data_IF_465351505357
#
_entry.id   IF_465351505357
#
_cell.length_a   1.000
_cell.length_b   1.000
_cell.length_c   1.000
_cell.angle_alpha   90.00
_cell.angle_beta   90.00
_cell.angle_gamma   90.00
#
_symmetry.space_group_name_H-M   'P 1'
#
loop_
_entity.id
_entity.type
_entity.pdbx_description
1 polymer ?
#
# COMPACT_ATOMS: atom_id res chain seq x y z
N UNK A 1 -5.54 -10.18 22.23
CA UNK A 1 -6.32 -10.88 21.61
C UNK A 1 -7.55 -9.62 21.82
N UNK A 2 -7.73 -10.32 20.22
CA UNK A 2 -9.84 -9.89 19.95
C UNK A 2 -10.34 -10.54 20.62
N UNK A 3 -11.25 -9.97 21.50
CA UNK A 3 -12.57 -10.73 21.83
C UNK A 3 -13.21 -11.65 20.67
N UNK A 4 -13.88 -12.88 20.86
CA UNK A 4 -14.87 -13.64 19.81
C UNK A 4 -15.59 -12.68 18.75
N UNK A 5 -16.20 -11.36 19.66
CA UNK A 5 -17.18 -10.69 18.69
C UNK A 5 -15.99 -9.82 17.61
N UNK A 6 -15.03 -9.63 17.98
CA UNK A 6 -14.04 -8.44 16.67
C UNK A 6 -13.86 -9.53 16.36
N UNK A 7 -13.50 -10.55 16.69
CA UNK A 7 -12.66 -11.78 15.47
C UNK A 7 -14.03 -12.11 14.72
N UNK A 8 -15.05 -12.16 14.86
CA UNK A 8 -16.23 -12.66 13.44
C UNK A 8 -16.55 -11.32 13.03
N UNK A 9 -16.55 -9.91 13.53
CA UNK A 9 -16.87 -8.76 13.29
C UNK A 9 -15.84 -8.52 12.13
N UNK A 10 -14.89 -9.24 11.82
CA UNK A 10 -13.22 -8.79 11.36
C UNK A 10 -13.15 -9.70 10.31
N UNK A 11 -14.06 -11.31 10.19
CA UNK A 11 -14.06 -12.16 9.54
C UNK A 11 -15.13 -11.39 8.27
N UNK A 12 -15.96 -10.95 9.30
CA UNK A 12 -17.23 -10.99 7.66
C UNK A 12 -16.96 -9.20 7.18
N UNK A 13 -16.42 -8.85 7.72
CA UNK A 13 -15.50 -6.99 7.19
C UNK A 13 -14.43 -8.06 5.88
N UNK A 14 -13.46 -8.82 6.14
CA UNK A 14 -12.77 -9.65 5.14
C UNK A 14 -13.43 -10.26 4.05
N UNK A 15 -14.69 -10.90 4.30
CA UNK A 15 -15.26 -11.35 3.08
C UNK A 15 -16.49 -10.77 2.58
N UNK A 16 -16.36 -9.65 2.98
CA UNK A 16 -17.54 -8.34 2.26
C UNK A 16 -16.36 -7.95 1.27
N UNK A 17 -15.47 -7.84 1.72
CA UNK A 17 -13.90 -6.55 1.02
C UNK A 17 -13.44 -7.69 0.23
N UNK A 18 -13.61 -9.27 0.29
CA UNK A 18 -12.95 -10.28 -0.44
C UNK A 18 -14.04 -10.53 -1.74
N UNK A 19 -15.24 -10.16 -1.18
CA UNK A 19 -16.03 -10.38 -2.70
C UNK A 19 -16.28 -8.96 -3.46
N UNK A 20 -15.86 -7.78 -3.01
CA UNK A 20 -15.92 -6.45 -3.92
C UNK A 20 -14.67 -6.67 -4.61
N UNK A 21 -13.51 -7.32 -3.79
CA UNK A 21 -12.19 -6.84 -4.60
C UNK A 21 -12.36 -8.20 -6.06
N UNK A 22 -12.62 -9.43 -5.17
CA UNK A 22 -13.08 -10.78 -6.70
C UNK A 22 -14.23 -10.03 -8.03
N UNK A 23 -15.01 -9.39 -7.82
CA UNK A 23 -15.43 -8.76 -8.60
C UNK A 23 -14.91 -7.89 -9.52
N UNK A 24 -13.95 -6.51 -8.97
CA UNK A 24 -13.20 -5.70 -9.30
C UNK A 24 -12.26 -6.58 -10.05
N UNK A 25 -11.78 -7.64 -10.11
CA UNK A 25 -10.55 -8.22 -10.38
C UNK A 25 -11.02 -9.42 -11.64
N UNK A 26 -12.35 -9.67 -11.56
CA UNK A 26 -13.30 -10.75 -12.75
C UNK A 26 -13.39 -9.74 -13.90
N UNK A 27 -13.85 -8.15 -13.64
CA UNK A 27 -14.44 -7.73 -14.52
C UNK A 27 -12.74 -7.29 -15.62
N UNK A 28 -11.49 -7.04 -14.30
CA UNK A 28 -10.04 -6.53 -15.50
C UNK A 28 -10.00 -8.02 -16.25
N UNK A 29 -9.91 -8.94 -15.88
CA UNK A 29 -10.01 -10.49 -16.11
C UNK A 29 -10.60 -11.14 -17.67
N UNK A 30 -11.64 -10.33 -17.16
CA UNK A 30 -12.78 -10.44 -18.63
C UNK A 30 -12.07 -9.83 -19.63
N UNK A 31 -11.92 -8.37 -19.58
CA UNK A 31 -11.62 -7.35 -20.28
C UNK A 31 -9.83 -7.94 -20.70
N UNK A 32 -9.18 -8.14 -19.98
CA UNK A 32 -8.23 -9.17 -20.46
C UNK A 32 -8.32 -10.24 -21.62
N UNK A 33 -8.95 -11.11 -21.52
CA UNK A 33 -9.36 -12.42 -21.83
C UNK A 33 -10.32 -11.70 -23.75
N UNK A 34 -11.07 -10.56 -23.65
CA UNK A 34 -11.53 -9.94 -24.98
C UNK A 34 -10.47 -9.99 -25.63
N UNK A 35 -9.54 -9.19 -25.31
CA UNK A 35 -8.18 -9.01 -26.68
C UNK A 35 -8.53 -10.08 -27.64
N UNK A 36 -7.12 -9.81 -28.20
CA UNK A 36 -7.15 -10.69 -29.54
C UNK A 36 -6.10 -12.10 -29.08
N UNK A 37 -6.62 -13.02 -29.55
CA UNK A 37 -5.83 -14.41 -29.01
C UNK A 37 -4.29 -14.36 -29.41
N UNK A 38 -3.14 -13.67 -28.65
CA UNK A 38 -2.18 -13.45 -28.99
C UNK A 38 -1.22 -14.58 -27.82
N UNK A 39 -0.59 -16.04 -28.72
CA UNK A 39 0.32 -16.79 -28.02
C UNK A 39 1.05 -16.32 -27.45
N UNK A 40 1.25 -16.43 -25.74
CA UNK A 40 2.43 -15.31 -25.03
C UNK A 40 2.60 -16.13 -24.22
N UNK A 41 2.46 -17.63 -24.49
CA UNK A 41 3.04 -18.54 -23.34
C UNK A 41 4.48 -19.32 -23.73
N UNK A 42 4.76 -18.09 -24.31
CA UNK A 42 6.82 -18.74 -24.57
C UNK A 42 7.14 -18.13 -23.01
N UNK A 43 8.17 -18.46 -22.52
CA UNK A 43 9.45 -18.51 -21.22
C UNK A 43 9.10 -17.37 -20.64
N UNK A 44 7.48 -18.16 -20.32
CA UNK A 44 6.79 -17.63 -19.23
C UNK A 44 7.77 -17.39 -17.11
N UNK A 45 8.77 -18.21 -17.85
CA UNK A 45 9.27 -18.06 -16.03
C UNK A 45 10.14 -17.16 -16.41
N UNK A 46 11.15 -16.73 -16.87
CA UNK A 46 11.88 -15.24 -17.47
C UNK A 46 11.03 -14.12 -17.55
N UNK A 47 10.00 -14.14 -18.16
CA UNK A 47 9.41 -13.07 -18.39
C UNK A 47 8.54 -12.56 -17.01
N UNK A 48 8.42 -13.67 -16.02
CA UNK A 48 7.77 -13.21 -14.64
C UNK A 48 9.08 -13.16 -13.47
N UNK A 49 10.64 -13.52 -13.75
CA UNK A 49 11.48 -12.60 -13.40
C UNK A 49 11.73 -10.97 -13.53
N UNK A 50 11.78 -11.14 -14.87
CA UNK A 50 12.23 -9.88 -15.45
C UNK A 50 11.51 -8.89 -15.14
N UNK A 51 9.73 -9.61 -15.23
CA UNK A 51 8.56 -8.36 -14.11
C UNK A 51 8.88 -7.93 -13.17
N UNK A 52 9.31 -8.93 -12.12
CA UNK A 52 9.43 -8.82 -10.57
C UNK A 52 10.62 -7.69 -10.77
N UNK A 53 11.78 -8.17 -10.69
CA UNK A 53 13.16 -7.52 -11.00
C UNK A 53 12.81 -6.01 -11.65
N UNK A 54 12.28 -6.18 -12.60
CA UNK A 54 11.63 -4.35 -12.91
C UNK A 54 10.62 -3.71 -11.79
N UNK A 55 9.80 -4.44 -11.62
CA UNK A 55 8.80 -3.76 -10.02
C UNK A 55 9.92 -3.52 -9.13
N UNK A 56 10.02 -4.30 -8.44
CA UNK A 56 11.32 -4.44 -7.39
C UNK A 56 12.01 -2.88 -7.60
N UNK A 57 12.68 -2.94 -8.67
CA UNK A 57 13.77 -2.35 -8.72
C UNK A 57 13.09 -0.70 -9.48
N UNK A 58 11.84 -0.93 -10.12
CA UNK A 58 11.09 0.45 -9.81
C UNK A 58 12.47 1.24 -11.64
N UNK A 59 12.74 0.11 -12.22
CA UNK A 59 13.37 0.90 -13.11
C UNK A 59 13.23 1.61 -14.42
N UNK A 60 11.20 1.27 -14.86
CA UNK A 60 11.10 2.33 -16.14
C UNK A 60 10.11 3.85 -15.43
N UNK A 61 10.35 3.91 -14.44
CA UNK A 61 9.92 4.85 -13.72
C UNK A 61 11.10 5.89 -12.74
N UNK A 62 12.43 5.27 -12.35
CA UNK A 62 13.37 5.75 -11.71
C UNK A 62 13.92 7.14 -12.64
N UNK A 63 14.39 5.48 -14.05
CA UNK A 63 14.96 6.42 -15.30
C UNK A 63 14.41 7.73 -15.93
N UNK A 64 12.77 7.60 -15.78
CA UNK A 64 12.39 9.06 -16.25
C UNK A 64 12.01 9.89 -15.47
N UNK A 65 11.68 9.75 -14.38
CA UNK A 65 11.42 11.00 -12.88
C UNK A 65 11.94 10.51 -11.79
N UNK A 66 13.31 10.42 -11.57
CA UNK A 66 14.12 10.45 -10.41
C UNK A 66 13.51 10.41 -9.06
N UNK A 67 12.85 11.93 -8.65
CA UNK A 67 12.46 12.55 -8.07
C UNK A 67 11.28 11.72 -7.43
N UNK A 68 10.60 11.89 -8.25
CA UNK A 68 9.12 11.81 -8.42
C UNK A 68 9.13 9.79 -7.66
N UNK A 69 9.75 9.27 -8.20
CA UNK A 69 10.18 7.76 -8.19
C UNK A 69 10.48 7.04 -6.90
N UNK A 70 11.89 8.62 -6.23
CA UNK A 70 12.27 7.91 -4.83
C UNK A 70 10.89 7.84 -3.81
N UNK A 71 10.18 9.20 -4.02
CA UNK A 71 8.89 9.11 -3.06
C UNK A 71 8.08 8.29 -3.26
N UNK A 72 7.78 7.66 -4.80
CA UNK A 72 7.10 6.53 -5.08
C UNK A 72 7.15 5.26 -4.37
N UNK A 73 8.79 5.18 -4.72
CA UNK A 73 9.56 4.26 -3.54
C UNK A 73 9.41 3.62 -2.31
N UNK A 74 9.27 5.16 -1.40
CA UNK A 74 8.81 4.88 0.19
C UNK A 74 7.40 4.27 -0.01
N UNK A 75 6.60 4.82 -0.41
CA UNK A 75 4.90 4.36 -0.57
C UNK A 75 4.77 3.00 -0.83
N UNK A 76 5.87 2.47 -1.77
CA UNK A 76 5.79 1.26 -2.77
C UNK A 76 6.11 0.11 -1.73
N UNK A 77 7.82 -0.05 -1.36
CA UNK A 77 8.73 -0.41 0.31
C UNK A 77 7.73 -0.25 1.39
N UNK A 78 7.45 1.01 1.71
CA UNK A 78 6.29 0.95 2.95
C UNK A 78 5.25 0.19 3.12
N UNK A 79 4.16 0.26 1.52
CA UNK A 79 3.11 -0.77 1.79
C UNK A 79 3.36 -2.39 1.83
N UNK A 80 4.26 -2.36 0.73
CA UNK A 80 5.03 -3.89 1.15
C UNK A 80 5.35 -4.28 2.22
N UNK A 81 6.01 -3.53 3.23
CA UNK A 81 6.47 -3.99 4.52
C UNK A 81 5.13 -4.16 5.31
N UNK A 82 3.89 -3.18 5.22
CA UNK A 82 2.99 -3.02 5.42
C UNK A 82 1.93 -4.49 5.81
N UNK A 83 1.99 -4.84 4.58
CA UNK A 83 1.48 -6.34 4.15
C UNK A 83 2.19 -7.34 5.45
N UNK A 84 3.68 -7.12 6.12
CA UNK A 84 3.61 -8.13 6.26
C UNK A 84 3.82 -7.97 7.78
N UNK A 85 3.47 -6.67 8.19
CA UNK A 85 3.29 -6.12 9.76
C UNK A 85 1.19 -6.42 9.86
N UNK A 86 0.63 -5.92 8.85
CA UNK A 86 -0.71 -6.20 9.14
C UNK A 86 -0.98 -8.34 9.13
N UNK A 87 -0.37 -8.94 8.21
CA UNK A 87 0.02 -10.10 8.11
C UNK A 87 0.30 -10.55 9.82
N UNK A 88 1.35 -10.23 10.21
CA UNK A 88 1.51 -10.61 12.16
C UNK A 88 0.68 -10.17 13.08
N UNK A 89 -0.31 -9.16 12.47
CA UNK A 89 -1.39 -8.56 13.91
C UNK A 89 -2.43 -9.66 13.19
N UNK A 90 -2.81 -10.11 12.35
CA UNK A 90 -4.07 -10.93 12.31
C UNK A 90 -3.39 -12.65 12.80
N UNK A 91 -2.06 -12.75 12.62
CA UNK A 91 -1.07 -13.96 13.64
C UNK A 91 -1.44 -13.79 14.91
N UNK A 92 -1.41 -12.85 15.10
CA UNK A 92 -1.51 -12.30 16.99
C UNK A 92 -2.44 -12.40 17.45
N UNK A 93 -3.29 -12.18 16.20
CA UNK A 93 -4.69 -12.03 16.80
C UNK A 93 -5.79 -13.32 16.98
N UNK A 94 -4.94 -13.77 16.13
CA UNK A 94 -5.85 -15.67 16.14
C UNK A 94 -4.90 -16.81 15.87
N UNK A 95 -3.92 -16.43 16.83
CA UNK A 95 -2.69 -18.29 16.67
C UNK A 95 -2.49 -17.90 17.93
N UNK A 96 -2.88 -18.55 19.21
CA UNK A 96 -2.41 -19.01 20.21
C UNK A 96 -1.00 -18.87 20.26
N UNK A 97 -0.43 -18.24 21.18
CA UNK A 97 1.12 -18.45 21.24
C UNK A 97 1.91 -17.55 20.44
N UNK A 98 1.48 -17.09 18.97
CA UNK A 98 2.28 -16.39 18.56
C UNK A 98 2.62 -15.35 19.05
N UNK A 99 4.46 -15.73 19.10
CA UNK A 99 5.10 -14.63 19.92
C UNK A 99 6.22 -14.11 18.82
N UNK A 100 6.39 -14.65 17.86
CA UNK A 100 8.07 -14.05 17.01
C UNK A 100 7.96 -12.95 16.60
N UNK A 101 7.17 -11.86 16.18
CA UNK A 101 7.39 -10.88 15.85
C UNK A 101 7.06 -9.91 17.45
N UNK A 102 6.34 -10.26 18.57
CA UNK A 102 5.96 -9.33 19.84
C UNK A 102 6.80 -9.60 20.73
N UNK A 103 7.50 -10.62 20.80
CA UNK A 103 8.32 -11.09 21.94
C UNK A 103 9.69 -9.80 21.77
N UNK A 104 10.24 -9.61 23.04
CA UNK A 104 11.83 -9.00 23.02
C UNK A 104 13.13 -10.02 22.76
N UNK A 105 12.98 -10.08 20.99
CA UNK A 105 14.06 -10.61 20.62
C UNK A 105 14.58 -9.11 19.39
N UNK A 106 15.99 -9.79 18.86
CA UNK A 106 16.42 -8.74 17.67
C UNK A 106 15.66 -8.65 16.55
N UNK A 107 15.08 -9.87 16.10
CA UNK A 107 14.07 -10.23 14.73
C UNK A 107 12.97 -9.02 15.35
N UNK A 108 12.13 -9.51 16.15
CA UNK A 108 10.78 -7.85 16.47
C UNK A 108 11.61 -6.59 16.44
N UNK A 109 12.58 -6.18 17.41
CA UNK A 109 12.93 -5.52 17.32
C UNK A 109 13.34 -4.22 16.00
N UNK A 110 13.97 -5.35 15.40
CA UNK A 110 14.59 -5.25 13.83
C UNK A 110 12.81 -4.40 12.58
N UNK A 111 12.23 -6.37 12.80
CA UNK A 111 10.79 -5.42 12.83
C UNK A 111 10.37 -4.31 12.96
N UNK A 112 10.18 -3.98 14.17
CA UNK A 112 9.46 -3.01 14.81
C UNK A 112 10.28 -1.48 14.06
N UNK A 113 11.42 -1.10 14.26
CA UNK A 113 12.60 -0.22 13.75
C UNK A 113 11.73 -0.51 12.18
N UNK A 114 12.25 -0.96 11.36
CA UNK A 114 11.50 -0.77 9.80
C UNK A 114 10.31 -0.77 9.77
N UNK A 115 9.26 -1.26 10.53
CA UNK A 115 8.00 -0.62 10.43
C UNK A 115 7.78 0.67 10.74
N UNK A 116 8.57 1.54 11.96
CA UNK A 116 8.56 2.62 12.10
C UNK A 116 8.99 3.95 10.99
N UNK A 117 10.13 3.01 10.68
CA UNK A 117 10.81 3.45 9.16
C UNK A 117 10.33 3.67 8.15
N UNK A 118 9.18 2.51 7.67
CA UNK A 118 8.52 2.70 6.73
C UNK A 118 7.06 3.68 7.02
N UNK A 119 6.85 3.65 8.07
CA UNK A 119 5.63 4.55 8.48
C UNK A 119 6.05 5.93 8.28
N UNK A 120 7.21 6.80 8.47
CA UNK A 120 7.97 7.86 8.52
C UNK A 120 8.05 7.68 7.11
N UNK A 121 8.37 7.36 6.19
CA UNK A 121 8.57 7.09 4.63
C UNK A 121 7.28 7.00 4.00
N UNK A 122 6.01 6.43 4.33
CA UNK A 122 5.22 6.54 4.01
C UNK A 122 4.67 7.99 3.92
N UNK A 123 4.06 8.66 5.28
CA UNK A 123 3.68 10.11 5.28
C UNK A 123 4.21 11.07 4.70
N UNK A 124 5.78 10.73 4.70
CA UNK A 124 6.57 11.77 3.73
C UNK A 124 6.74 11.34 2.49
N UNK A 125 6.29 10.51 1.80
CA UNK A 125 6.11 10.05 0.47
C UNK A 125 4.39 10.83 0.09
N UNK A 126 3.51 9.95 0.98
CA UNK A 126 1.69 11.06 0.63
C UNK A 126 1.91 12.71 0.71
N UNK A 127 2.62 13.20 1.86
CA UNK A 127 2.75 14.81 1.97
C UNK A 127 3.49 15.32 0.33
N UNK A 128 4.17 14.51 0.12
CA UNK A 128 5.15 15.21 -0.98
C UNK A 128 4.00 15.12 -2.44
N UNK A 129 3.03 13.73 -2.75
CA UNK A 129 2.14 13.31 -3.44
C UNK A 129 1.40 14.57 -3.53
N UNK A 130 0.29 14.41 -2.46
CA UNK A 130 -0.89 15.24 -2.03
C UNK A 130 -0.31 17.14 -2.45
N UNK A 131 0.82 17.29 -2.26
CA UNK A 131 0.85 18.61 -2.15
C UNK A 131 1.69 18.89 -4.00
N UNK A 132 2.44 17.95 -4.46
CA UNK A 132 2.57 18.08 -5.99
C UNK A 132 1.29 18.19 -6.69
N UNK A 133 -0.01 17.11 -6.07
CA UNK A 133 -1.20 17.28 -7.15
C UNK A 133 -2.35 18.35 -6.84
N UNK A 134 -1.88 19.03 -6.02
CA UNK A 134 -3.11 20.31 -5.40
C UNK A 134 -2.31 21.67 -5.05
N UNK A 135 -0.97 21.62 -5.02
CA UNK A 135 -0.22 22.96 -4.79
C UNK A 135 0.60 22.89 -6.22
N UNK A 136 1.59 22.17 -6.82
CA UNK A 136 2.32 22.25 -7.50
C UNK A 136 1.99 22.26 -8.84
N UNK A 137 0.75 20.94 -8.67
CA UNK A 137 -0.14 20.80 -10.54
C UNK A 137 1.00 20.98 -11.48
N UNK A 138 1.69 20.11 -11.99
CA UNK A 138 2.68 20.18 -12.72
C UNK A 138 1.41 19.89 -14.31
N UNK A 139 1.52 20.51 -15.16
CA UNK A 139 1.30 20.32 -16.23
C UNK A 139 0.89 18.49 -16.85
N UNK A 140 1.85 17.99 -16.85
CA UNK A 140 2.32 16.37 -16.93
C UNK A 140 1.15 15.73 -16.54
N UNK A 141 0.49 16.61 -15.30
CA UNK A 141 -0.83 15.85 -14.49
C UNK A 141 -2.34 15.97 -15.07
N UNK A 142 -2.37 17.28 -15.80
CA UNK A 142 -3.29 17.59 -16.89
C UNK A 142 -3.66 16.32 -17.88
N UNK A 143 -4.63 16.55 -18.35
CA UNK A 143 -5.48 15.29 -19.42
C UNK A 143 -5.06 16.40 -20.80
N UNK A 144 -4.83 14.95 -21.86
CA UNK A 144 -4.46 16.01 -23.21
C UNK A 144 -6.11 15.87 -23.90
N UNK A 145 -6.49 17.02 -24.50
CA UNK A 145 -7.57 17.36 -25.04
C UNK A 145 -7.85 16.34 -26.11
N UNK A 146 -6.98 15.48 -26.54
CA UNK A 146 -7.01 14.52 -27.80
C UNK A 146 -7.44 13.17 -27.21
N UNK A 147 -7.88 13.30 -26.25
CA UNK A 147 -7.62 11.24 -25.15
C UNK A 147 -9.34 11.62 -24.83
N UNK A 148 -10.15 10.49 -25.44
CA UNK A 148 -11.52 10.88 -24.69
C UNK A 148 -11.57 10.20 -23.59
N UNK A 149 -12.29 10.53 -22.30
CA UNK A 149 -11.87 10.34 -21.16
C UNK A 149 -12.97 10.13 -20.62
N UNK A 150 -13.79 9.08 -19.75
CA UNK A 150 -15.20 8.98 -19.05
C UNK A 150 -15.73 10.42 -18.72
N UNK A 151 -16.41 10.74 -18.83
CA UNK A 151 -16.80 12.02 -18.05
C UNK A 151 -16.87 12.45 -16.70
N UNK A 152 -16.85 11.30 -15.75
CA UNK A 152 -16.20 11.28 -14.23
C UNK A 152 -15.06 11.54 -13.98
N UNK A 153 -14.42 11.43 -15.23
CA UNK A 153 -12.88 11.59 -14.97
C UNK A 153 -12.79 13.20 -15.53
N UNK A 154 -13.23 13.81 -16.18
CA UNK A 154 -13.82 15.23 -16.76
C UNK A 154 -13.62 16.09 -15.70
N UNK A 155 -14.59 15.35 -15.07
CA UNK A 155 -15.57 16.15 -13.90
C UNK A 155 -14.64 16.40 -12.57
N UNK A 156 -13.32 16.05 -12.80
CA UNK A 156 -12.38 15.63 -11.37
C UNK A 156 -12.64 14.37 -10.61
N UNK A 157 -13.00 13.32 -11.34
CA UNK A 157 -13.40 12.63 -10.38
C UNK A 157 -11.70 11.98 -9.81
N UNK A 158 -10.80 11.71 -10.57
CA UNK A 158 -9.18 11.54 -10.00
C UNK A 158 -8.65 12.29 -9.17
N UNK A 159 -9.10 13.40 -8.98
CA UNK A 159 -8.61 14.98 -8.15
C UNK A 159 -9.13 14.09 -6.37
N UNK A 160 -10.37 14.04 -7.09
CA UNK A 160 -11.08 13.65 -5.45
C UNK A 160 -10.88 12.07 -5.03
N UNK A 161 -10.58 11.19 -6.00
CA UNK A 161 -9.94 9.57 -5.61
C UNK A 161 -8.69 9.90 -4.88
N UNK A 162 -8.11 10.57 -5.40
CA UNK A 162 -6.69 10.70 -5.13
C UNK A 162 -6.24 11.38 -3.72
N UNK A 163 -7.14 12.59 -3.75
CA UNK A 163 -7.88 13.65 -1.88
C UNK A 163 -7.96 12.39 -1.08
N UNK A 164 -8.92 11.61 -1.01
CA UNK A 164 -10.03 11.07 -0.28
C UNK A 164 -8.83 9.35 -0.25
N UNK A 165 -7.89 9.14 -0.66
CA UNK A 165 -7.10 7.82 -0.63
C UNK A 165 -5.55 8.22 0.10
N UNK A 166 -5.27 9.91 -0.34
CA UNK A 166 -4.31 10.05 0.27
C UNK A 166 -4.51 10.59 1.94
N UNK A 167 -5.44 11.23 2.44
CA UNK A 167 -6.31 11.03 3.47
C UNK A 167 -6.28 10.08 4.46
N UNK A 168 -7.13 9.08 3.55
CA UNK A 168 -7.00 8.00 4.13
C UNK A 168 -5.55 7.05 4.76
N UNK A 169 -4.73 7.14 3.98
CA UNK A 169 -3.60 6.96 3.81
C UNK A 169 -2.35 7.42 5.18
N UNK A 170 -2.91 8.70 5.41
CA UNK A 170 -1.74 9.39 6.33
C UNK A 170 -2.96 9.21 8.17
N UNK A 171 -4.43 9.01 7.36
CA UNK A 171 -4.60 8.69 9.16
C UNK A 171 -4.58 7.41 9.33
N UNK A 172 -4.55 6.62 8.68
CA UNK A 172 -4.45 5.38 8.88
C UNK A 172 -3.03 4.84 9.34
N UNK A 173 -1.55 5.34 8.66
CA UNK A 173 -0.62 5.46 9.04
C UNK A 173 -0.15 5.56 9.82
N UNK A 174 -0.67 7.60 10.15
CA UNK A 174 -0.32 8.17 10.87
C UNK A 174 -1.02 7.87 12.09
N UNK A 175 -1.96 7.39 12.45
CA UNK A 175 -2.87 6.83 13.52
C UNK A 175 -1.74 5.97 14.15
N UNK A 176 -1.86 4.78 13.80
CA UNK A 176 -0.76 3.75 13.78
C UNK A 176 0.68 4.33 15.14
N UNK A 177 1.19 4.64 13.89
CA UNK A 177 2.27 5.40 14.14
C UNK A 177 2.61 6.07 15.62
N UNK A 178 1.57 6.96 15.82
CA UNK A 178 1.24 8.03 17.21
C UNK A 178 0.77 6.90 18.08
N UNK A 179 -0.23 5.81 17.62
CA UNK A 179 -0.64 4.64 18.84
C UNK A 179 0.58 4.23 19.62
N UNK A 180 1.85 3.53 18.44
CA UNK A 180 2.45 2.70 19.31
C UNK A 180 3.40 4.04 20.03
N UNK A 181 4.18 5.49 19.57
CA UNK A 181 4.58 7.13 19.84
C UNK A 181 3.84 6.60 21.56
N UNK A 182 2.78 7.33 21.31
CA UNK A 182 2.00 6.68 22.82
C UNK A 182 2.36 5.90 23.78
N UNK A 183 2.42 4.38 22.81
CA UNK A 183 2.03 3.57 24.00
C UNK A 183 3.49 3.64 24.74
N UNK A 184 4.65 3.81 24.06
CA UNK A 184 6.35 3.49 24.69
C UNK A 184 6.22 5.11 25.56
N UNK A 185 6.25 6.01 25.30
CA UNK A 185 6.02 7.31 26.21
C UNK A 185 5.04 7.19 27.23
N UNK A 186 4.20 6.10 27.17
CA UNK A 186 2.85 5.98 28.82
C UNK A 186 3.67 4.89 29.50
N UNK A 187 4.48 3.83 29.16
CA UNK A 187 4.87 2.73 29.66
C UNK A 187 6.22 2.80 30.26
N UNK A 188 6.53 3.95 29.76
CA UNK A 188 8.25 4.42 30.33
C UNK A 188 9.59 3.04 29.50
N UNK A 189 9.00 3.16 28.13
CA UNK A 189 9.54 1.85 27.37
C UNK A 189 10.76 2.38 26.96
N UNK A 190 11.55 3.84 27.44
CA UNK A 190 12.24 4.44 26.53
C UNK A 190 13.53 4.06 26.09
N UNK A 191 14.24 2.60 26.96
CA UNK A 191 15.17 1.93 26.66
C UNK A 191 15.27 0.27 26.13
N UNK A 192 13.84 0.33 25.55
CA UNK A 192 14.47 -1.03 24.86
C UNK A 192 14.39 -0.75 23.07
#
# INVERSE_FOLDING_TARGET
MLSSNEQIAFILLVVVCGILAFQGFSRIFKTVKSGANTDRSDNLVGRFITALIDVLLQKPITKARPIVSLFHSFIFFGFSFYLLVNVNDVLEAYVDGWTTLVSDNILANLFNLFADIFSVLVLVGMVFFLYRRFVQKPEVMEFNANVKLHPGVVAGGLKKDSLIVGIFILVHVGSRWLGTAMHIANNGDIDK
#
